data_IF_479027283969
#
_entry.id   IF_479027283969
#
_cell.length_a   1.000
_cell.length_b   1.000
_cell.length_c   1.000
_cell.angle_alpha   90.00
_cell.angle_beta   90.00
_cell.angle_gamma   90.00
#
_symmetry.space_group_name_H-M   'P 1'
#
loop_
_entity.id
_entity.type
_entity.pdbx_description
1 polymer ?
#
# COMPACT_ATOMS: atom_id res chain seq x y z
N UNK A 1 14.46 29.65 -28.76
CA UNK A 1 14.00 29.67 -27.48
C UNK A 1 14.47 27.92 -27.26
N UNK A 2 14.88 28.05 -26.49
CA UNK A 2 15.40 26.52 -26.06
C UNK A 2 14.61 25.65 -26.41
N UNK A 3 15.42 24.42 -26.70
CA UNK A 3 14.03 23.28 -27.13
C UNK A 3 13.21 22.21 -26.06
N UNK A 4 13.70 22.31 -24.96
CA UNK A 4 12.73 21.23 -23.52
C UNK A 4 11.73 22.12 -23.43
N UNK A 5 12.14 23.84 -23.55
CA UNK A 5 10.54 24.89 -23.72
C UNK A 5 9.77 24.48 -24.84
N UNK A 6 10.26 24.51 -25.46
CA UNK A 6 8.76 23.84 -26.86
C UNK A 6 8.28 22.74 -26.54
N UNK A 7 9.14 21.66 -25.94
CA UNK A 7 8.48 20.28 -25.33
C UNK A 7 7.68 20.19 -23.71
N UNK A 8 8.09 21.69 -23.17
CA UNK A 8 7.39 21.69 -21.75
C UNK A 8 5.79 22.27 -22.44
N UNK A 9 6.24 23.23 -23.53
CA UNK A 9 5.02 24.25 -24.09
C UNK A 9 4.00 22.99 -24.99
N UNK A 10 4.65 21.86 -25.31
CA UNK A 10 3.86 21.06 -26.39
C UNK A 10 3.13 20.08 -24.94
N UNK A 11 3.80 19.62 -24.32
CA UNK A 11 2.85 19.07 -23.16
C UNK A 11 1.72 19.57 -22.41
N UNK A 12 1.90 20.96 -22.34
CA UNK A 12 1.25 22.02 -21.52
C UNK A 12 -0.55 21.60 -22.51
N UNK A 13 -0.21 21.96 -23.93
CA UNK A 13 -1.16 21.84 -25.21
C UNK A 13 -1.87 20.34 -25.15
N UNK A 14 -1.03 19.66 -24.72
CA UNK A 14 -1.21 17.93 -24.66
C UNK A 14 -2.09 17.93 -23.33
N UNK A 15 -2.30 19.32 -22.62
CA UNK A 15 -3.37 18.70 -20.72
C UNK A 15 -2.22 17.73 -20.43
N UNK A 16 -0.90 17.83 -20.34
CA UNK A 16 -0.38 17.02 -19.50
C UNK A 16 0.29 17.47 -18.11
N UNK A 17 0.59 19.21 -18.48
CA UNK A 17 1.36 19.76 -17.42
C UNK A 17 -0.07 20.98 -17.69
N UNK A 18 -0.06 21.24 -16.09
CA UNK A 18 -1.09 23.11 -15.76
C UNK A 18 0.48 24.41 -16.62
N UNK A 19 -0.59 25.19 -17.34
CA UNK A 19 0.04 26.27 -17.38
C UNK A 19 0.75 26.91 -16.35
N UNK A 20 0.35 26.99 -15.29
CA UNK A 20 0.76 27.10 -13.84
C UNK A 20 2.05 26.60 -13.77
N UNK A 21 2.00 25.31 -14.18
CA UNK A 21 3.23 24.35 -13.83
C UNK A 21 4.83 24.85 -13.65
N UNK A 22 5.94 25.16 -12.27
CA UNK A 22 7.20 25.65 -12.78
C UNK A 22 8.24 25.12 -13.52
N UNK A 23 7.70 24.38 -14.60
CA UNK A 23 8.81 24.76 -15.76
C UNK A 23 8.23 25.87 -17.00
N UNK A 24 7.12 26.27 -16.57
CA UNK A 24 6.96 27.64 -17.37
C UNK A 24 7.68 28.93 -16.89
N UNK A 25 8.22 28.98 -15.80
CA UNK A 25 8.84 29.88 -15.12
C UNK A 25 10.21 30.11 -15.79
N UNK A 26 10.50 31.53 -16.26
CA UNK A 26 11.35 32.30 -16.10
C UNK A 26 12.77 31.58 -15.71
N UNK A 27 13.04 31.02 -14.94
CA UNK A 27 14.29 30.83 -13.97
C UNK A 27 14.20 29.27 -14.17
N UNK A 28 13.32 28.67 -14.85
CA UNK A 28 13.29 26.85 -15.08
C UNK A 28 14.42 26.89 -16.05
N UNK A 29 14.94 25.45 -16.09
CA UNK A 29 16.03 24.77 -16.52
C UNK A 29 15.32 23.36 -17.22
N UNK A 30 15.81 23.26 -18.33
CA UNK A 30 15.79 21.72 -18.01
C UNK A 30 15.73 20.37 -17.86
N UNK A 31 16.45 20.50 -16.67
CA UNK A 31 16.36 19.45 -15.34
C UNK A 31 15.12 19.32 -14.59
N UNK A 32 14.08 20.79 -14.70
CA UNK A 32 13.21 20.65 -13.96
C UNK A 32 11.89 19.76 -14.71
N UNK A 33 11.76 19.58 -16.06
CA UNK A 33 10.93 19.21 -16.85
C UNK A 33 11.59 17.68 -16.81
N UNK A 34 13.07 17.51 -16.21
CA UNK A 34 13.15 16.00 -16.47
C UNK A 34 12.81 15.40 -15.49
N UNK A 35 12.44 16.44 -14.19
CA UNK A 35 12.19 15.65 -12.57
C UNK A 35 10.65 15.82 -13.00
N UNK A 36 10.00 16.28 -13.69
CA UNK A 36 8.36 16.21 -13.87
C UNK A 36 8.19 14.89 -14.74
N UNK A 37 8.70 14.51 -15.57
CA UNK A 37 8.76 13.50 -16.52
C UNK A 37 9.52 11.80 -15.45
N UNK A 38 9.91 12.28 -14.81
CA UNK A 38 10.81 11.13 -14.22
C UNK A 38 9.83 9.54 -13.97
N UNK A 39 9.25 9.92 -13.41
CA UNK A 39 8.19 9.06 -13.05
C UNK A 39 7.49 7.99 -13.63
N UNK A 40 6.96 8.46 -15.14
CA UNK A 40 6.82 8.05 -16.10
C UNK A 40 5.31 8.39 -16.19
N UNK A 41 4.81 8.74 -15.18
CA UNK A 41 2.90 9.01 -15.19
C UNK A 41 2.54 9.85 -16.17
N UNK A 42 3.25 10.99 -16.46
CA UNK A 42 3.10 11.95 -17.29
C UNK A 42 3.23 11.49 -19.11
N UNK A 43 4.43 11.06 -19.14
CA UNK A 43 4.31 10.08 -20.20
C UNK A 43 3.19 9.07 -20.73
N UNK A 44 2.59 8.37 -19.77
CA UNK A 44 1.99 7.14 -19.84
C UNK A 44 0.48 8.20 -19.61
N UNK A 45 0.07 9.26 -19.23
CA UNK A 45 -0.92 10.27 -19.38
C UNK A 45 -1.12 10.92 -20.91
N UNK A 46 0.16 11.01 -21.40
CA UNK A 46 0.21 11.81 -22.68
C UNK A 46 -0.20 10.88 -23.56
N UNK A 47 0.05 9.77 -23.66
CA UNK A 47 -0.01 8.65 -25.11
C UNK A 47 -1.67 8.47 -24.85
N UNK A 48 -2.42 8.56 -23.57
CA UNK A 48 -3.96 8.58 -23.25
C UNK A 48 -4.32 9.97 -24.21
N UNK A 49 -3.94 11.24 -23.62
CA UNK A 49 -4.42 12.06 -24.23
C UNK A 49 -4.48 12.30 -25.91
N UNK A 50 -3.35 11.56 -26.41
CA UNK A 50 -2.99 11.71 -28.16
C UNK A 50 -3.88 10.73 -28.41
N UNK A 51 -4.57 9.53 -28.09
CA UNK A 51 -5.11 8.78 -28.30
C UNK A 51 -5.47 7.71 -26.86
N UNK A 52 -6.73 8.00 -26.96
CA UNK A 52 -8.08 7.37 -25.70
C UNK A 52 -7.73 5.37 -25.51
N UNK A 53 -6.99 5.32 -24.33
CA UNK A 53 -7.34 3.66 -23.90
C UNK A 53 -6.07 3.13 -24.40
N UNK A 54 -4.97 3.76 -25.73
CA UNK A 54 -3.86 3.55 -25.28
C UNK A 54 -2.75 2.61 -24.13
N UNK A 55 -2.89 3.05 -23.10
CA UNK A 55 -2.59 2.85 -22.04
C UNK A 55 -3.76 2.44 -20.77
N UNK A 56 -3.78 1.52 -19.89
CA UNK A 56 -4.87 1.08 -18.81
C UNK A 56 -3.91 1.52 -17.87
N UNK A 57 -4.36 2.44 -17.26
CA UNK A 57 -3.87 3.28 -15.88
C UNK A 57 -4.19 2.17 -14.91
N UNK A 58 -4.53 1.70 -14.76
CA UNK A 58 -4.72 0.89 -13.66
C UNK A 58 -3.42 -0.21 -13.75
N UNK A 59 -2.58 -0.74 -14.71
CA UNK A 59 -1.29 -1.24 -14.58
C UNK A 59 -0.22 -0.70 -14.38
N UNK A 60 -0.06 0.93 -14.53
CA UNK A 60 0.36 1.67 -14.47
C UNK A 60 0.95 2.29 -12.79
N UNK A 61 1.74 2.68 -12.19
CA UNK A 61 2.03 3.05 -11.20
C UNK A 61 1.84 4.89 -10.93
N UNK A 62 0.67 5.16 -10.21
CA UNK A 62 0.42 7.03 -10.28
C UNK A 62 0.88 7.12 -9.37
N UNK A 63 1.50 6.86 -8.16
CA UNK A 63 2.40 7.45 -7.42
C UNK A 63 3.49 6.51 -6.99
N UNK A 64 4.59 6.18 -7.99
CA UNK A 64 5.73 5.40 -7.95
C UNK A 64 6.70 6.18 -6.60
N UNK A 65 6.72 7.03 -5.74
CA UNK A 65 7.15 7.64 -4.90
C UNK A 65 8.46 7.86 -5.12
N UNK A 66 9.37 8.07 -6.47
CA UNK A 66 10.77 7.86 -6.89
C UNK A 66 11.35 6.41 -6.84
N UNK A 67 10.36 5.60 -6.63
CA UNK A 67 10.62 4.05 -6.97
C UNK A 67 11.02 3.81 -8.28
N UNK A 68 12.32 3.31 -8.08
CA UNK A 68 13.44 2.75 -9.07
C UNK A 68 12.69 1.64 -9.93
N UNK A 69 11.97 0.68 -9.27
CA UNK A 69 11.39 -0.36 -10.22
C UNK A 69 10.05 0.24 -10.53
N UNK A 70 9.59 1.00 -10.05
CA UNK A 70 7.85 1.58 -10.40
C UNK A 70 7.98 2.45 -11.63
N UNK A 71 8.91 3.50 -11.42
CA UNK A 71 9.02 4.42 -12.32
C UNK A 71 9.82 3.94 -13.52
N UNK A 72 10.96 3.07 -13.67
CA UNK A 72 11.01 2.22 -14.57
C UNK A 72 9.77 1.00 -15.55
N UNK A 73 8.98 0.84 -14.62
CA UNK A 73 8.24 0.38 -15.02
C UNK A 73 6.68 0.91 -15.84
N UNK A 74 6.83 2.06 -15.10
CA UNK A 74 6.11 3.48 -15.80
C UNK A 74 6.71 3.47 -17.21
N UNK A 75 7.80 4.17 -17.57
CA UNK A 75 8.86 5.02 -18.55
C UNK A 75 8.82 3.44 -19.43
N UNK A 76 9.15 2.06 -19.36
CA UNK A 76 8.85 0.87 -20.35
C UNK A 76 7.77 0.88 -21.11
N UNK A 77 6.34 1.07 -19.92
CA UNK A 77 5.33 1.28 -20.83
C UNK A 77 4.77 1.57 -21.53
N UNK A 78 5.33 3.79 -21.16
CA UNK A 78 5.55 4.62 -22.00
C UNK A 78 5.92 4.01 -23.53
N UNK A 79 7.37 3.60 -23.62
CA UNK A 79 8.00 2.86 -24.30
C UNK A 79 7.23 2.13 -25.39
N UNK A 80 6.82 1.26 -24.97
CA UNK A 80 6.19 0.18 -25.52
C UNK A 80 5.08 0.76 -26.08
N UNK A 81 4.10 1.12 -25.67
CA UNK A 81 2.77 2.13 -26.44
C UNK A 81 3.59 2.61 -27.22
N UNK A 82 4.59 4.15 -27.31
CA UNK A 82 5.15 4.71 -27.95
C UNK A 82 5.04 3.61 -29.57
N UNK A 83 5.85 2.18 -29.61
CA UNK A 83 6.55 1.69 -30.52
C UNK A 83 4.99 0.67 -31.02
N UNK A 84 3.88 0.17 -30.03
CA UNK A 84 2.54 -0.46 -30.13
C UNK A 84 1.55 0.21 -31.43
N UNK A 85 1.98 1.39 -30.96
CA UNK A 85 0.53 2.31 -30.98
C UNK A 85 0.76 3.18 -31.94
N UNK A 86 1.65 3.75 -31.71
CA UNK A 86 1.99 5.40 -32.17
C UNK A 86 3.42 5.31 -33.60
N UNK A 87 3.63 3.81 -33.59
CA UNK A 87 4.50 3.18 -34.88
C UNK A 87 5.61 3.61 -35.23
N UNK A 88 6.47 4.30 -33.78
CA UNK A 88 8.04 4.75 -33.39
C UNK A 88 8.90 3.60 -33.50
N UNK A 89 9.90 3.85 -34.19
CA UNK A 89 10.97 2.60 -33.98
C UNK A 89 12.06 2.20 -33.17
N UNK A 90 12.15 1.54 -32.88
CA UNK A 90 12.95 1.30 -31.58
C UNK A 90 14.42 1.89 -31.61
N UNK A 91 15.12 2.89 -32.65
CA UNK A 91 15.83 3.57 -32.78
C UNK A 91 15.83 4.80 -32.38
N UNK A 92 14.11 5.30 -32.30
CA UNK A 92 13.69 6.54 -32.17
C UNK A 92 13.17 6.70 -30.46
N UNK A 93 13.72 5.71 -29.95
CA UNK A 93 13.20 5.63 -28.48
C UNK A 93 14.27 5.95 -27.47
N UNK A 94 13.93 6.53 -26.29
CA UNK A 94 15.20 6.39 -25.35
C UNK A 94 15.31 5.08 -24.41
N UNK A 95 16.53 4.90 -23.69
CA UNK A 95 15.96 3.83 -23.09
C UNK A 95 15.87 4.38 -21.01
N UNK A 96 14.75 3.54 -20.91
CA UNK A 96 14.69 4.06 -19.99
C UNK A 96 15.66 4.64 -18.44
N UNK A 97 16.61 3.95 -18.52
CA UNK A 97 17.45 5.09 -17.47
C UNK A 97 18.01 6.33 -17.94
N UNK A 98 17.86 6.61 -19.51
CA UNK A 98 18.11 8.06 -20.28
C UNK A 98 17.28 8.86 -19.34
N UNK A 99 16.19 8.90 -18.94
CA UNK A 99 14.49 9.50 -18.35
C UNK A 99 15.09 9.14 -16.94
N UNK A 100 15.29 8.06 -16.17
CA UNK A 100 15.24 7.97 -14.79
C UNK A 100 16.34 8.17 -13.79
N UNK A 101 17.48 8.12 -14.85
CA UNK A 101 18.86 8.57 -14.12
C UNK A 101 19.21 9.52 -14.38
N UNK A 102 18.65 10.79 -15.45
CA UNK A 102 18.56 11.74 -16.32
C UNK A 102 20.00 11.75 -17.23
N UNK A 103 20.28 10.76 -17.53
CA UNK A 103 21.98 9.97 -18.09
C UNK A 103 21.81 10.88 -19.66
N UNK A 104 20.84 10.71 -20.18
CA UNK A 104 20.51 11.68 -21.43
C UNK A 104 19.12 11.95 -22.16
N UNK A 105 19.03 13.38 -21.45
CA UNK A 105 17.44 13.63 -21.59
C UNK A 105 17.21 13.88 -22.60
N UNK A 106 18.68 14.38 -23.84
CA UNK A 106 18.82 14.75 -25.49
C UNK A 106 17.85 14.12 -26.18
N UNK A 107 17.87 12.35 -25.77
CA UNK A 107 17.10 11.60 -26.40
C UNK A 107 15.95 11.09 -26.08
N UNK A 108 15.41 11.40 -24.78
CA UNK A 108 14.17 11.69 -24.27
C UNK A 108 13.22 12.79 -25.01
N UNK A 109 13.86 14.07 -25.32
CA UNK A 109 13.28 15.38 -25.91
C UNK A 109 13.14 14.90 -27.55
N UNK A 110 13.94 14.39 -28.01
CA UNK A 110 14.02 13.91 -29.58
C UNK A 110 13.21 12.49 -29.88
N UNK A 111 13.09 11.79 -28.68
CA UNK A 111 11.48 11.00 -28.53
C UNK A 111 10.13 11.36 -28.67
N UNK A 112 9.75 12.34 -27.43
CA UNK A 112 9.13 13.25 -27.65
C UNK A 112 8.46 14.23 -28.65
N UNK A 113 9.52 14.89 -29.62
CA UNK A 113 9.40 15.17 -30.77
C UNK A 113 8.80 14.58 -31.80
N UNK A 114 9.90 13.70 -32.13
CA UNK A 114 9.24 12.36 -32.53
C UNK A 114 7.54 11.65 -32.28
N UNK A 115 7.51 11.41 -31.34
CA UNK A 115 5.89 11.49 -31.10
C UNK A 115 4.66 12.74 -31.40
N UNK A 116 5.34 13.54 -31.17
CA UNK A 116 4.27 15.21 -31.67
C UNK A 116 4.55 15.49 -33.23
N UNK A 117 5.20 15.30 -34.21
CA UNK A 117 4.91 14.34 -35.26
C UNK A 117 4.15 12.97 -35.82
N UNK A 118 4.03 12.83 -34.99
CA UNK A 118 3.25 11.19 -35.48
C UNK A 118 1.80 11.45 -36.09
N UNK A 119 1.04 10.94 -37.38
CA UNK A 119 -0.13 11.25 -37.59
C UNK A 119 -0.98 10.94 -36.74
N UNK A 120 -1.11 10.47 -35.32
CA UNK A 120 -1.92 10.57 -33.97
C UNK A 120 -1.73 11.72 -33.94
N UNK A 121 -0.92 12.07 -33.29
CA UNK A 121 -0.21 13.45 -32.40
C UNK A 121 -0.98 14.95 -33.59
N UNK A 122 -0.95 15.03 -34.87
CA UNK A 122 -0.71 15.58 -35.69
C UNK A 122 -2.77 15.86 -35.90
N UNK A 123 -3.49 14.28 -35.41
CA UNK A 123 -4.74 14.61 -35.77
C UNK A 123 -5.72 14.80 -34.67
N UNK A 124 -5.14 14.89 -33.85
CA UNK A 124 -5.98 15.23 -32.45
C UNK A 124 -6.08 16.63 -32.60
N UNK A 125 -6.00 17.18 -33.07
CA UNK A 125 -6.02 18.93 -33.50
C UNK A 125 -6.20 20.10 -32.96
N UNK A 126 -5.08 19.97 -31.86
CA UNK A 126 -4.79 20.99 -30.67
C UNK A 126 -4.06 22.41 -30.65
N UNK A 127 -5.26 22.73 -31.63
CA UNK A 127 -4.71 24.55 -31.62
C UNK A 127 -5.91 25.51 -30.98
N UNK A 128 -5.30 26.24 -30.38
CA UNK A 128 -5.70 27.61 -29.74
C UNK A 128 -7.82 27.72 -29.22
N UNK A 129 -7.53 27.74 -28.78
CA UNK A 129 -8.64 28.63 -27.84
C UNK A 129 -9.49 27.56 -26.52
N UNK A 130 -8.75 28.22 -24.89
CA UNK A 130 -8.79 29.30 -24.29
C UNK A 130 -9.74 29.29 -23.62
N UNK A 131 -9.13 28.92 -21.99
CA UNK A 131 -9.66 29.44 -20.62
C UNK A 131 -11.23 28.46 -20.32
N UNK A 132 -11.29 27.46 -19.66
CA UNK A 132 -12.00 27.50 -18.26
C UNK A 132 -11.04 27.10 -17.18
N UNK A 133 -11.22 27.49 -15.99
CA UNK A 133 -10.85 27.20 -14.42
C UNK A 133 -10.05 26.00 -14.16
N UNK A 134 -8.63 26.73 -13.31
CA UNK A 134 -7.46 25.95 -13.09
C UNK A 134 -8.23 25.14 -11.30
N UNK A 135 -9.58 24.81 -11.32
CA UNK A 135 -9.84 23.94 -10.23
C UNK A 135 -9.90 22.69 -10.32
N UNK A 136 -10.13 22.07 -11.98
CA UNK A 136 -10.81 21.27 -12.44
C UNK A 136 -9.53 19.83 -12.27
N UNK A 137 -8.51 19.71 -11.94
CA UNK A 137 -7.53 18.58 -11.79
C UNK A 137 -8.10 17.57 -10.99
N UNK A 138 -9.29 17.46 -9.96
CA UNK A 138 -9.89 16.97 -9.22
C UNK A 138 -11.48 16.17 -9.92
N UNK A 139 -11.55 16.67 -10.83
CA UNK A 139 -13.07 16.45 -11.74
C UNK A 139 -13.04 15.58 -11.93
N UNK A 140 -11.96 15.56 -12.77
CA UNK A 140 -11.75 14.29 -14.07
C UNK A 140 -11.31 12.63 -13.37
N UNK A 141 -11.89 12.84 -11.41
CA UNK A 141 -11.53 11.31 -11.04
C UNK A 141 -13.24 11.63 -9.85
N UNK A 142 -14.21 12.04 -10.55
CA UNK A 142 -15.26 11.81 -10.13
C UNK A 142 -16.47 12.74 -10.60
N UNK A 143 -16.44 11.96 -12.17
CA UNK A 143 -18.10 12.93 -13.19
C UNK A 143 -19.05 12.89 -12.29
N UNK A 144 -19.37 14.01 -13.12
CA UNK A 144 -20.50 15.47 -12.42
C UNK A 144 -22.09 14.49 -12.90
N UNK A 145 -21.82 13.14 -13.36
CA UNK A 145 -23.21 12.42 -13.09
C UNK A 145 -23.34 11.82 -11.65
N UNK A 146 -22.48 11.64 -10.91
CA UNK A 146 -22.34 11.55 -9.37
C UNK A 146 -23.42 11.86 -8.46
N UNK A 147 -24.20 13.15 -8.85
CA UNK A 147 -24.49 14.30 -7.90
C UNK A 147 -26.29 13.82 -7.70
N UNK A 148 -26.90 12.89 -8.76
CA UNK A 148 -28.57 12.64 -8.60
C UNK A 148 -28.34 10.83 -8.24
N UNK A 149 -27.18 10.42 -8.80
CA UNK A 149 -26.72 9.02 -8.22
C UNK A 149 -26.31 8.88 -6.88
N UNK A 150 -25.53 10.22 -6.12
CA UNK A 150 -25.66 9.86 -4.24
C UNK A 150 -26.15 10.43 -3.83
N UNK A 151 -27.17 11.21 -4.29
CA UNK A 151 -28.79 11.14 -3.67
C UNK A 151 -30.14 10.06 -3.77
N UNK A 152 -30.03 9.44 -4.75
CA UNK A 152 -30.45 8.20 -4.74
C UNK A 152 -29.77 6.98 -3.58
N UNK A 153 -28.21 7.08 -3.68
CA UNK A 153 -27.45 5.96 -2.87
C UNK A 153 -27.41 6.58 -1.50
N UNK A 154 -27.90 7.69 -1.37
CA UNK A 154 -27.84 8.30 0.24
C UNK A 154 -29.43 7.58 0.79
N UNK A 155 -30.46 7.57 0.38
CA UNK A 155 -31.74 7.28 0.49
C UNK A 155 -31.57 5.45 0.12
N UNK A 156 -30.50 4.91 0.28
CA UNK A 156 -30.06 3.36 -0.18
C UNK A 156 -28.86 3.69 1.12
N UNK A 157 -28.37 4.14 1.54
CA UNK A 157 -27.60 4.00 2.53
C UNK A 157 -28.26 3.39 3.82
N UNK A 158 -29.53 3.52 4.34
CA UNK A 158 -30.67 3.61 5.10
C UNK A 158 -30.67 2.02 5.16
N UNK A 159 -30.24 1.18 4.17
CA UNK A 159 -31.37 -0.31 3.21
C UNK A 159 -29.99 -1.00 2.10
N UNK A 160 -28.65 -0.17 1.90
CA UNK A 160 -28.34 -1.22 1.09
C UNK A 160 -27.50 -2.48 1.83
N UNK A 161 -26.69 -2.30 3.07
CA UNK A 161 -26.44 -3.57 3.61
C UNK A 161 -27.57 -4.97 3.47
N UNK A 162 -28.51 -4.82 3.81
CA UNK A 162 -29.39 -6.37 3.74
C UNK A 162 -29.96 -6.47 2.75
N UNK A 163 -29.92 -6.22 1.48
CA UNK A 163 -30.65 -6.07 -0.07
C UNK A 163 -28.98 -7.06 -0.69
N UNK A 164 -27.99 -6.71 -0.28
CA UNK A 164 -26.43 -7.70 -0.82
C UNK A 164 -25.80 -8.72 0.46
N UNK A 165 -25.74 -8.09 1.26
CA UNK A 165 -24.68 -8.62 2.80
C UNK A 165 -25.61 -9.94 3.00
N UNK A 166 -26.75 -9.88 3.79
CA UNK A 166 -27.90 -10.99 4.17
C UNK A 166 -28.23 -12.17 3.02
N UNK A 167 -28.46 -12.05 2.06
CA UNK A 167 -28.76 -12.80 0.82
C UNK A 167 -27.29 -13.36 0.30
N UNK A 168 -25.87 -13.23 0.11
CA UNK A 168 -24.69 -13.29 0.02
C UNK A 168 -24.39 -14.64 1.18
N UNK A 169 -24.98 -14.26 2.66
CA UNK A 169 -24.15 -15.15 3.82
C UNK A 169 -24.45 -16.77 3.40
N UNK A 170 -25.51 -16.83 2.71
CA UNK A 170 -25.79 -18.59 1.71
C UNK A 170 -25.40 -18.85 1.10
N UNK A 171 -24.33 -18.12 0.06
CA UNK A 171 -23.20 -18.31 -0.92
C UNK A 171 -21.76 -18.34 -0.43
N UNK A 172 -21.57 -17.43 0.14
CA UNK A 172 -20.24 -17.35 0.77
C UNK A 172 -20.00 -17.66 1.66
N UNK A 173 -18.41 -17.93 2.32
CA UNK A 173 -18.25 -18.20 3.55
C UNK A 173 -18.25 -16.93 4.52
N UNK A 174 -18.00 -16.77 5.84
CA UNK A 174 -17.92 -16.05 6.53
C UNK A 174 -16.45 -15.38 6.43
N UNK A 175 -15.52 -15.99 6.12
CA UNK A 175 -14.38 -15.29 5.42
C UNK A 175 -14.14 -14.48 3.93
N UNK A 176 -14.86 -15.16 3.02
CA UNK A 176 -15.13 -14.10 2.10
C UNK A 176 -16.16 -13.07 2.25
N UNK A 177 -16.74 -13.08 2.66
CA UNK A 177 -18.16 -11.70 3.30
C UNK A 177 -16.95 -10.67 3.93
N UNK A 178 -16.48 -11.21 5.37
CA UNK A 178 -15.84 -9.88 6.05
C UNK A 178 -14.44 -9.93 4.54
N UNK A 179 -13.74 -10.43 3.97
CA UNK A 179 -13.05 -9.57 2.62
C UNK A 179 -13.60 -8.49 1.83
N UNK A 180 -14.83 -9.41 1.60
CA UNK A 180 -15.70 -8.16 0.41
C UNK A 180 -16.42 -7.00 1.03
N UNK A 181 -16.84 -6.93 2.18
CA UNK A 181 -17.61 -5.95 3.03
C UNK A 181 -16.77 -5.32 3.97
N UNK A 182 -15.79 -5.94 4.31
CA UNK A 182 -14.51 -5.38 5.24
C UNK A 182 -14.72 -4.90 6.56
N UNK A 183 -15.50 -3.63 6.66
CA UNK A 183 -16.16 -2.92 8.29
C UNK A 183 -17.20 -2.30 7.57
N UNK A 184 -18.39 -2.65 6.75
CA UNK A 184 -19.35 -1.78 5.82
C UNK A 184 -20.18 -2.11 6.93
N UNK A 185 -20.94 -2.79 7.90
CA UNK A 185 -21.71 -3.25 9.44
C UNK A 185 -21.48 -1.59 10.36
N UNK A 186 -19.62 -2.03 10.66
CA UNK A 186 -19.32 -0.23 11.27
C UNK A 186 -19.43 0.79 10.95
N UNK A 187 -19.56 0.65 9.66
CA UNK A 187 -19.67 2.04 8.70
C UNK A 187 -20.92 2.49 9.04
N UNK A 188 -21.99 1.40 8.47
CA UNK A 188 -23.66 1.73 8.76
C UNK A 188 -23.76 2.36 10.21
N UNK A 189 -23.57 1.49 11.45
CA UNK A 189 -23.56 1.87 12.42
C UNK A 189 -23.31 3.20 12.82
N UNK A 190 -22.38 4.08 12.35
CA UNK A 190 -21.28 4.74 13.03
C UNK A 190 -22.57 5.93 11.78
N UNK A 191 -22.90 5.94 11.09
CA UNK A 191 -23.78 6.64 9.92
C UNK A 191 -25.27 6.53 10.86
N UNK A 192 -25.74 5.87 10.80
CA UNK A 192 -27.06 5.85 11.49
C UNK A 192 -26.99 6.48 12.61
N UNK A 193 -25.90 6.76 13.48
CA UNK A 193 -26.40 7.53 14.62
C UNK A 193 -25.81 8.89 14.44
N UNK A 194 -25.03 9.52 13.17
CA UNK A 194 -24.97 10.49 12.98
C UNK A 194 -25.73 11.18 12.27
N UNK A 195 -26.95 10.48 11.11
CA UNK A 195 -27.72 10.79 10.80
C UNK A 195 -29.06 11.54 11.79
N UNK A 196 -28.88 10.27 12.51
CA UNK A 196 -29.85 10.71 13.60
C UNK A 196 -29.91 11.78 14.69
N UNK A 197 -28.69 11.90 14.71
CA UNK A 197 -27.81 13.28 15.34
C UNK A 197 -28.27 14.96 14.93
N UNK A 198 -27.46 14.13 13.36
CA UNK A 198 -28.35 15.48 12.66
C UNK A 198 -29.67 16.16 12.30
N UNK A 199 -30.29 14.71 12.20
CA UNK A 199 -32.08 15.24 12.16
C UNK A 199 -32.60 15.94 13.54
N UNK A 200 -31.83 14.94 14.65
CA UNK A 200 -31.95 16.07 15.74
C UNK A 200 -31.89 17.47 15.79
N UNK A 201 -30.69 17.81 15.29
CA UNK A 201 -30.60 18.41 15.32
C UNK A 201 -30.93 20.11 14.58
N UNK A 202 -31.60 19.53 13.39
CA UNK A 202 -32.27 20.28 12.21
C UNK A 202 -33.38 20.30 12.95
N UNK A 203 -34.28 19.43 13.38
CA UNK A 203 -35.34 19.71 13.77
C UNK A 203 -35.73 20.13 15.51
N UNK A 204 -34.66 20.20 16.03
CA UNK A 204 -35.02 20.44 17.23
C UNK A 204 -34.18 22.09 17.95
N UNK A 205 -32.84 22.10 17.31
CA UNK A 205 -31.60 22.78 17.71
C UNK A 205 -31.83 23.95 16.40
N UNK A 206 -32.73 23.78 15.27
CA UNK A 206 -32.32 24.74 14.65
C UNK A 206 -30.90 24.71 13.51
N UNK A 207 -30.13 23.45 13.70
CA UNK A 207 -28.72 23.04 13.06
C UNK A 207 -27.55 23.90 13.73
N UNK A 208 -28.23 24.77 14.88
CA UNK A 208 -26.99 25.36 16.06
C UNK A 208 -25.51 24.84 15.89
N UNK A 209 -25.89 23.18 16.13
CA UNK A 209 -24.90 22.63 16.81
C UNK A 209 -24.44 21.48 16.22
N UNK A 210 -24.66 21.59 14.44
CA UNK A 210 -24.17 20.88 13.64
C UNK A 210 -22.65 20.66 13.70
N UNK A 211 -22.01 21.84 13.97
CA UNK A 211 -20.22 21.87 14.13
C UNK A 211 -19.69 20.74 15.17
N UNK A 212 -20.62 20.67 16.06
CA UNK A 212 -19.82 19.88 17.25
C UNK A 212 -20.47 18.89 17.09
N UNK A 213 -21.31 17.78 16.47
CA UNK A 213 -21.41 16.44 15.74
C UNK A 213 -20.37 16.19 14.54
N UNK A 214 -20.22 17.01 14.13
CA UNK A 214 -18.99 16.43 13.05
C UNK A 214 -17.77 16.66 14.06
N UNK A 215 -17.36 17.74 15.06
CA UNK A 215 -16.43 17.37 15.73
C UNK A 215 -16.29 16.06 16.97
N UNK A 216 -17.43 15.41 17.01
CA UNK A 216 -17.81 14.38 18.44
C UNK A 216 -17.59 13.04 17.15
N UNK A 217 -17.88 13.55 15.39
CA UNK A 217 -17.87 11.73 14.78
C UNK A 217 -16.52 11.84 14.53
N UNK A 218 -15.54 13.14 14.20
CA UNK A 218 -14.34 12.80 13.60
C UNK A 218 -13.84 11.50 13.80
N UNK A 219 -13.25 11.18 15.16
CA UNK A 219 -12.76 9.81 15.56
C UNK A 219 -13.36 8.98 15.55
N UNK A 220 -15.06 8.97 15.50
CA UNK A 220 -15.58 8.18 15.35
C UNK A 220 -15.64 7.47 13.67
N UNK A 221 -15.24 8.27 13.18
CA UNK A 221 -15.35 7.86 11.21
C UNK A 221 -13.75 7.69 11.01
N UNK A 222 -12.64 7.50 11.68
CA UNK A 222 -11.70 6.78 11.94
C UNK A 222 -11.69 5.42 10.79
N UNK A 223 -12.42 4.94 11.22
CA UNK A 223 -13.33 3.32 10.44
C UNK A 223 -13.02 3.54 9.16
N UNK A 224 -13.30 4.44 8.27
CA UNK A 224 -12.96 5.21 7.34
C UNK A 224 -10.89 4.16 7.04
N UNK A 225 -9.91 4.54 7.64
CA UNK A 225 -8.88 3.94 7.37
C UNK A 225 -8.78 2.88 7.19
N UNK A 226 -9.17 1.94 7.54
CA UNK A 226 -9.35 0.22 7.15
C UNK A 226 -10.62 0.36 5.84
N UNK A 227 -11.66 1.00 5.76
CA UNK A 227 -12.02 0.63 4.67
C UNK A 227 -11.32 0.83 3.51
N UNK A 228 -11.23 2.13 3.45
CA UNK A 228 -10.61 2.65 1.96
C UNK A 228 -9.13 2.01 1.48
N UNK A 229 -8.17 1.50 2.74
CA UNK A 229 -7.22 0.52 2.91
C UNK A 229 -7.17 -0.26 1.86
N UNK A 230 -8.74 -1.04 2.12
CA UNK A 230 -8.61 -2.33 1.48
C UNK A 230 -9.72 -2.59 0.61
N UNK A 231 -10.78 -1.90 0.00
CA UNK A 231 -12.05 -1.63 0.00
C UNK A 231 -11.35 -1.97 -2.23
N UNK A 232 -10.00 -1.76 -2.69
CA UNK A 232 -9.65 -2.19 -4.18
C UNK A 232 -8.63 -3.98 -3.69
N UNK A 233 -8.73 -4.08 -2.75
CA UNK A 233 -8.36 -5.18 -2.60
C UNK A 233 -9.60 -6.32 -2.46
N UNK A 234 -10.98 -5.98 -1.96
CA UNK A 234 -12.37 -6.69 -1.56
C UNK A 234 -12.70 -6.17 -3.26
N UNK A 235 -12.69 -5.16 -4.35
CA UNK A 235 -13.40 -5.14 -5.32
C UNK A 235 -12.41 -6.17 -6.39
N UNK A 236 -10.99 -6.76 -6.42
CA UNK A 236 -10.47 -7.64 -7.47
C UNK A 236 -11.07 -8.84 -6.76
N UNK A 237 -11.16 -9.17 -5.56
CA UNK A 237 -11.94 -10.49 -4.90
C UNK A 237 -13.20 -10.84 -5.18
N UNK A 238 -13.93 -9.87 -5.28
CA UNK A 238 -15.19 -9.98 -5.60
C UNK A 238 -15.26 -10.23 -7.05
N UNK A 239 -14.32 -9.61 -8.15
CA UNK A 239 -14.40 -9.74 -9.37
C UNK A 239 -13.77 -11.36 -10.22
N UNK A 240 -12.73 -11.72 -8.53
CA UNK A 240 -12.62 -13.28 -8.83
C UNK A 240 -13.69 -14.18 -8.50
N UNK A 241 -14.11 -13.98 -7.06
CA UNK A 241 -15.36 -14.97 -7.26
C UNK A 241 -16.69 -14.77 -7.85
N UNK A 242 -16.79 -13.70 -9.11
CA UNK A 242 -17.83 -13.69 -9.73
C UNK A 242 -17.43 -14.60 -11.44
N UNK A 243 -15.90 -14.74 -11.25
CA UNK A 243 -15.39 -15.82 -12.41
C UNK A 243 -15.47 -17.44 -11.86
N UNK A 244 -15.29 -17.21 -10.73
CA UNK A 244 -15.05 -18.85 -10.34
C UNK A 244 -16.02 -19.16 -9.81
N UNK A 245 -16.90 -18.44 -9.61
CA UNK A 245 -18.30 -18.71 -8.35
C UNK A 245 -19.82 -18.35 -10.01
N UNK A 246 -20.46 -18.87 -10.55
CA UNK A 246 -21.50 -18.83 -11.56
C UNK A 246 -22.75 -18.25 -10.39
N UNK A 247 -22.99 -19.05 -9.34
CA UNK A 247 -23.97 -19.02 -8.59
C UNK A 247 -24.04 -17.62 -7.72
N UNK A 248 -22.31 -17.43 -7.27
CA UNK A 248 -22.37 -16.06 -6.58
C UNK A 248 -22.80 -14.96 -7.96
N UNK A 249 -22.42 -15.13 -9.11
CA UNK A 249 -22.55 -14.17 -10.14
C UNK A 249 -23.83 -13.74 -10.46
N UNK A 250 -24.89 -14.84 -10.38
CA UNK A 250 -26.13 -14.92 -10.83
C UNK A 250 -26.86 -14.17 -9.68
N UNK A 251 -26.17 -14.52 -8.49
CA UNK A 251 -27.03 -14.01 -6.91
C UNK A 251 -26.86 -12.59 -6.84
N UNK A 252 -25.50 -11.82 -7.29
CA UNK A 252 -25.20 -10.34 -7.52
C UNK A 252 -26.15 -9.93 -8.30
N UNK A 253 -26.26 -10.14 -9.47
CA UNK A 253 -27.29 -9.88 -10.40
C UNK A 253 -28.37 -9.85 -9.80
N UNK A 254 -29.43 -11.02 -9.03
CA UNK A 254 -30.61 -10.81 -8.78
C UNK A 254 -30.64 -9.68 -7.04
N UNK A 255 -29.52 -9.58 -6.81
CA UNK A 255 -29.33 -8.74 -5.65
C UNK A 255 -28.93 -6.97 -6.30
N UNK A 256 -28.68 -6.76 -7.18
CA UNK A 256 -28.66 -5.83 -7.84
C UNK A 256 -30.39 -4.88 -8.44
N UNK A 257 -30.68 -6.18 -9.26
CA UNK A 257 -32.12 -6.08 -9.36
C UNK A 257 -33.10 -5.63 -8.87
N UNK A 258 -33.18 -5.95 -7.42
CA UNK A 258 -33.69 -6.10 -5.96
C UNK A 258 -33.64 -4.70 -5.58
N UNK A 259 -32.58 -4.65 -5.17
CA UNK A 259 -31.94 -3.36 -4.56
C UNK A 259 -32.24 -1.72 -5.23
N UNK A 260 -32.04 -2.06 -6.68
CA UNK A 260 -31.95 -0.63 -7.50
C UNK A 260 -32.16 -0.97 -8.90
N UNK A 261 -32.45 -1.81 -8.99
CA UNK A 261 -33.78 -2.19 -10.55
C UNK A 261 -32.14 -2.81 -11.46
N UNK A 262 -31.06 -3.11 -10.74
CA UNK A 262 -30.02 -3.41 -11.90
C UNK A 262 -29.43 -1.72 -12.32
N UNK A 263 -29.14 -0.50 -11.58
CA UNK A 263 -28.85 0.61 -11.75
C UNK A 263 -27.27 0.28 -11.27
N UNK A 264 -27.09 -0.10 -10.45
CA UNK A 264 -25.92 -0.12 -9.63
C UNK A 264 -25.28 -1.58 -9.24
N UNK A 265 -23.92 -1.80 -9.66
CA UNK A 265 -23.63 -3.39 -9.02
C UNK A 265 -22.80 -3.32 -7.66
N UNK A 266 -22.97 -4.46 -6.89
CA UNK A 266 -21.61 -4.46 -5.60
C UNK A 266 -21.09 -3.63 -5.61
N UNK A 267 -20.25 -4.15 -6.96
CA UNK A 267 -18.74 -3.21 -7.23
C UNK A 267 -18.85 -2.16 -7.01
N UNK A 268 -20.00 -1.33 -7.86
CA UNK A 268 -20.09 0.14 -7.84
C UNK A 268 -20.75 0.89 -6.46
N UNK A 269 -21.31 -0.11 -5.63
CA UNK A 269 -21.56 0.17 -4.40
C UNK A 269 -20.52 0.11 -3.80
N UNK A 270 -19.63 -0.71 -3.41
CA UNK A 270 -18.12 -0.35 -2.89
C UNK A 270 -16.98 0.54 -2.62
N UNK A 271 -17.77 1.37 -3.85
CA UNK A 271 -16.82 2.86 -3.87
C UNK A 271 -17.17 3.93 -2.88
N UNK A 272 -18.59 3.80 -2.92
CA UNK A 272 -19.39 4.67 -2.63
C UNK A 272 -18.94 5.00 -0.78
N UNK A 273 -18.89 4.25 -0.05
CA UNK A 273 -18.34 4.97 1.37
C UNK A 273 -17.29 6.19 1.08
N UNK A 274 -15.82 5.90 0.35
CA UNK A 274 -15.27 6.36 0.00
C UNK A 274 -15.33 7.63 -0.79
N UNK A 275 -16.17 7.80 -1.17
CA UNK A 275 -16.71 9.12 -2.02
C UNK A 275 -17.64 9.72 -0.53
N UNK A 276 -17.93 9.08 0.04
CA UNK A 276 -18.74 10.05 0.87
C UNK A 276 -17.72 10.81 2.18
N UNK A 277 -16.92 10.15 2.28
CA UNK A 277 -16.14 10.57 3.73
C UNK A 277 -15.34 11.73 3.12
N UNK A 278 -15.40 12.08 1.91
CA UNK A 278 -14.36 13.12 0.83
C UNK A 278 -15.45 13.97 0.66
N UNK A 279 -16.89 13.95 0.92
CA UNK A 279 -17.89 14.88 0.53
C UNK A 279 -17.74 16.40 1.72
N UNK A 280 -17.65 15.25 3.01
CA UNK A 280 -18.09 16.32 4.60
C UNK A 280 -17.40 17.64 4.08
N UNK A 281 -16.17 17.65 3.88
CA UNK A 281 -15.49 18.83 4.28
C UNK A 281 -15.80 19.68 2.88
N UNK A 282 -16.37 19.45 1.35
CA UNK A 282 -16.66 19.93 0.56
C UNK A 282 -18.32 20.59 0.98
N UNK A 283 -19.24 19.61 1.66
CA UNK A 283 -20.07 20.53 1.83
C UNK A 283 -20.00 21.21 3.14
N UNK A 284 -19.44 21.29 4.46
CA UNK A 284 -19.16 22.18 5.63
C UNK A 284 -18.51 23.29 4.67
N UNK A 285 -18.32 23.21 3.67
CA UNK A 285 -17.16 24.49 3.23
C UNK A 285 -18.30 25.45 2.40
N UNK A 286 -18.86 24.36 1.72
CA UNK A 286 -19.98 25.59 0.99
C UNK A 286 -21.12 26.54 2.26
N UNK A 287 -21.07 25.08 3.15
CA UNK A 287 -21.89 26.11 4.53
C UNK A 287 -21.49 27.38 5.06
N UNK A 288 -20.49 26.97 5.57
CA UNK A 288 -19.26 27.95 6.22
C UNK A 288 -19.57 29.32 4.61
N UNK A 289 -19.46 29.23 3.11
CA UNK A 289 -19.57 30.52 2.40
C UNK A 289 -21.07 31.25 2.76
N UNK A 290 -21.95 30.57 3.00
CA UNK A 290 -23.30 30.95 2.96
C UNK A 290 -23.61 31.30 4.37
N UNK A 291 -22.91 30.93 5.86
CA UNK A 291 -22.97 31.63 7.38
C UNK A 291 -22.41 32.88 7.21
N UNK A 292 -23.32 33.39 8.00
CA UNK A 292 -23.12 35.43 7.87
C UNK A 292 -22.80 35.54 9.21
N UNK A 293 -23.35 34.89 10.25
CA UNK A 293 -23.07 34.99 11.80
C UNK A 293 -21.66 34.92 11.91
N UNK A 294 -20.75 35.62 12.77
CA UNK A 294 -19.44 35.33 12.94
C UNK A 294 -18.94 34.32 13.67
N UNK A 295 -19.85 34.04 14.52
CA UNK A 295 -19.60 32.90 15.93
C UNK A 295 -19.96 31.46 14.74
N UNK A 296 -21.00 31.33 14.73
CA UNK A 296 -21.65 30.19 13.70
C UNK A 296 -19.98 29.96 12.90
N UNK A 297 -20.06 31.06 11.74
CA UNK A 297 -19.04 30.85 10.72
C UNK A 297 -17.54 30.35 11.73
N UNK A 298 -17.54 31.11 12.47
CA UNK A 298 -15.77 30.46 13.39
C UNK A 298 -15.78 28.72 13.84
N UNK A 299 -17.09 27.93 14.41
CA UNK A 299 -17.63 27.24 14.60
C UNK A 299 -17.51 26.06 13.54
N UNK A 300 -18.61 26.27 13.04
CA UNK A 300 -18.07 25.56 11.03
C UNK A 300 -16.90 25.21 11.16
N UNK A 301 -16.08 26.35 10.55
CA UNK A 301 -14.94 26.64 10.16
C UNK A 301 -13.64 25.63 11.01
N UNK A 302 -13.89 25.48 12.33
CA UNK A 302 -13.28 24.43 13.36
C UNK A 302 -13.87 23.32 12.80
N UNK A 303 -15.16 22.60 12.60
CA UNK A 303 -15.57 21.45 11.62
C UNK A 303 -15.11 21.14 10.77
N UNK A 304 -15.19 22.02 9.33
CA UNK A 304 -14.50 21.77 8.14
C UNK A 304 -12.89 21.12 8.14
N UNK A 305 -12.36 21.67 9.49
CA UNK A 305 -10.67 21.68 9.65
C UNK A 305 -11.01 20.46 9.90
N UNK A 306 -11.43 19.59 10.93
CA UNK A 306 -11.61 18.49 11.32
C UNK A 306 -11.97 17.13 10.48
N UNK A 307 -12.30 17.47 9.33
CA UNK A 307 -13.01 16.92 8.35
C UNK A 307 -11.74 16.53 7.10
N UNK A 308 -11.22 18.43 6.72
CA UNK A 308 -10.07 18.25 5.56
C UNK A 308 -8.92 17.38 6.43
N UNK A 309 -8.99 17.58 7.73
CA UNK A 309 -8.10 16.19 8.16
C UNK A 309 -7.87 14.95 8.41
N UNK A 310 -9.56 14.86 8.45
CA UNK A 310 -9.88 13.26 8.08
C UNK A 310 -9.57 12.50 6.89
N UNK A 311 -10.09 13.62 5.92
CA UNK A 311 -9.70 13.48 4.75
C UNK A 311 -8.19 13.03 4.23
N UNK A 312 -7.36 14.06 4.92
CA UNK A 312 -5.94 13.65 4.44
C UNK A 312 -5.83 12.35 5.66
N UNK A 313 -6.11 12.09 6.74
CA UNK A 313 -5.82 10.58 7.38
C UNK A 313 -6.11 9.49 6.55
N UNK A 314 -7.43 9.74 5.37
CA UNK A 314 -7.84 8.77 5.11
C UNK A 314 -6.63 8.48 3.63
N UNK A 315 -6.99 9.58 3.13
CA UNK A 315 -5.02 9.63 2.20
C UNK A 315 -3.52 9.00 2.54
N UNK A 316 -3.53 9.35 3.94
CA UNK A 316 -2.31 9.00 4.72
C UNK A 316 -2.12 7.14 4.60
N UNK A 317 -3.42 6.47 5.36
CA UNK A 317 -3.80 5.28 5.51
C UNK A 317 -2.95 4.60 4.09
N UNK A 318 -4.42 4.92 2.90
CA UNK A 318 -4.02 4.19 2.04
C UNK A 318 -2.89 4.24 1.42
N UNK A 319 -2.11 5.25 1.36
CA UNK A 319 -0.38 5.18 1.29
C UNK A 319 0.25 4.78 1.83
N UNK A 320 -0.02 4.66 3.32
CA UNK A 320 0.83 3.88 3.95
C UNK A 320 0.82 1.81 3.54
N UNK A 321 -1.02 2.17 3.34
CA UNK A 321 -0.96 0.28 2.44
C UNK A 321 -0.69 0.02 1.70
N UNK A 322 -0.20 1.22 0.33
CA UNK A 322 0.16 0.70 -0.58
C UNK A 322 1.96 0.55 -0.45
N UNK A 323 2.68 1.86 0.65
CA UNK A 323 3.53 1.41 0.63
C UNK A 323 4.27 -0.12 1.01
N UNK A 324 3.08 -0.51 2.11
CA UNK A 324 3.28 -1.55 2.44
C UNK A 324 3.32 -2.48 1.91
N UNK A 325 2.71 -2.65 0.95
CA UNK A 325 1.99 -3.74 0.17
C UNK A 325 3.74 -3.81 -0.70
N UNK A 326 3.95 -2.64 -1.38
CA UNK A 326 5.72 -2.64 -1.94
C UNK A 326 6.44 -3.10 -1.19
N UNK A 327 6.71 -3.27 0.08
CA UNK A 327 7.58 -3.66 0.89
C UNK A 327 7.34 -5.35 1.20
N UNK A 328 6.19 -5.68 0.87
CA UNK A 328 5.70 -7.03 1.20
C UNK A 328 6.13 -7.58 -0.52
N UNK A 329 6.28 -6.38 -1.60
CA UNK A 329 6.89 -7.30 -2.91
C UNK A 329 8.28 -7.42 -2.98
N UNK A 330 9.04 -6.28 -1.84
CA UNK A 330 10.24 -6.41 -2.27
C UNK A 330 10.93 -7.50 -1.19
N UNK A 331 10.31 -7.41 -0.22
CA UNK A 331 10.86 -8.92 0.64
C UNK A 331 10.66 -10.16 0.32
N UNK A 332 9.50 -10.49 -1.16
CA UNK A 332 9.66 -11.53 -1.98
C UNK A 332 10.16 -11.73 -2.69
N UNK A 333 10.58 -10.32 -3.22
CA UNK A 333 11.68 -10.71 -4.64
C UNK A 333 13.38 -11.25 -3.62
N UNK A 334 13.55 -10.51 -2.84
CA UNK A 334 14.43 -10.76 -2.13
C UNK A 334 15.06 -12.22 -1.99
N UNK A 335 15.78 -12.80 -2.34
CA UNK A 335 16.01 -14.31 -1.87
C UNK A 335 16.83 -14.34 -0.70
N UNK A 336 17.07 -15.07 0.09
CA UNK A 336 17.57 -15.60 1.05
C UNK A 336 17.25 -14.70 2.35
N UNK A 337 16.23 -13.95 2.25
CA UNK A 337 15.69 -13.34 3.80
C UNK A 337 15.18 -13.63 4.84
N UNK A 338 16.08 -13.90 5.79
CA UNK A 338 15.35 -13.89 7.26
C UNK A 338 14.54 -13.40 7.98
N UNK A 339 13.39 -13.48 7.29
CA UNK A 339 12.12 -12.97 7.49
C UNK A 339 11.10 -13.14 8.70
N UNK A 340 11.13 -14.85 8.90
CA UNK A 340 10.41 -15.53 10.27
C UNK A 340 11.23 -15.73 11.59
N UNK A 341 10.69 -14.70 12.17
CA UNK A 341 11.27 -14.85 13.91
C UNK A 341 10.69 -15.34 14.59
N UNK A 342 11.09 -16.00 15.86
CA UNK A 342 10.45 -16.00 17.30
C UNK A 342 11.20 -16.06 18.45
N UNK A 343 11.42 -15.64 19.40
CA UNK A 343 11.57 -15.89 20.87
C UNK A 343 11.76 -16.89 21.24
N UNK A 344 12.71 -17.09 22.07
CA UNK A 344 12.79 -18.39 22.93
C UNK A 344 13.67 -17.75 23.84
N UNK A 345 12.49 -17.86 25.35
CA UNK A 345 13.15 -17.26 26.59
C UNK A 345 13.58 -18.23 27.51
N UNK A 346 14.13 -18.44 28.23
CA UNK A 346 14.91 -19.52 29.32
C UNK A 346 13.55 -19.23 30.37
N UNK A 347 13.68 -20.49 31.08
CA UNK A 347 12.49 -20.39 32.20
C UNK A 347 12.81 -19.75 33.75
N UNK A 348 13.86 -19.25 33.44
CA UNK A 348 14.61 -18.31 34.54
C UNK A 348 14.26 -16.46 33.88
N UNK A 349 13.67 -16.66 32.91
CA UNK A 349 13.12 -15.02 32.28
C UNK A 349 14.60 -14.20 32.12
N UNK A 350 15.95 -14.20 32.30
CA UNK A 350 16.78 -13.55 32.53
C UNK A 350 17.65 -14.10 30.93
N UNK A 351 17.70 -14.40 29.90
CA UNK A 351 17.91 -14.54 28.62
C UNK A 351 16.83 -15.44 27.99
N UNK A 352 17.18 -14.95 26.22
CA UNK A 352 16.32 -15.57 25.34
C UNK A 352 17.09 -15.81 23.86
N UNK A 353 16.70 -16.46 23.06
CA UNK A 353 17.42 -16.63 21.96
C UNK A 353 16.71 -16.35 21.15
N UNK A 354 16.95 -15.16 19.53
CA UNK A 354 15.80 -14.76 18.83
C UNK A 354 16.27 -15.66 17.41
N UNK A 355 15.42 -16.52 16.84
CA UNK A 355 15.37 -17.49 15.56
C UNK A 355 15.20 -16.50 14.33
N UNK A 356 15.48 -16.53 13.75
CA UNK A 356 14.91 -15.98 12.16
C UNK A 356 15.10 -17.29 11.17
N UNK A 357 14.31 -17.62 10.02
CA UNK A 357 13.92 -18.75 8.95
C UNK A 357 13.64 -17.84 7.81
N UNK A 358 14.08 -18.24 6.96
CA UNK A 358 13.73 -17.92 5.14
C UNK A 358 12.56 -17.73 4.74
N UNK A 359 11.86 -18.80 5.01
CA UNK A 359 10.25 -18.94 4.91
C UNK A 359 9.30 -19.12 6.08
N UNK A 360 8.09 -19.04 5.86
CA UNK A 360 7.12 -19.63 6.73
C UNK A 360 6.73 -21.00 7.01
N UNK A 361 7.02 -21.69 5.70
CA UNK A 361 6.85 -23.02 5.53
C UNK A 361 7.90 -23.69 6.60
N UNK A 362 9.46 -22.84 6.54
CA UNK A 362 9.99 -23.80 7.29
C UNK A 362 10.09 -23.21 9.08
N UNK A 363 9.21 -22.46 9.13
CA UNK A 363 8.91 -21.92 10.61
C UNK A 363 7.61 -22.58 11.07
N UNK A 364 6.53 -22.93 10.30
CA UNK A 364 5.91 -24.13 10.73
C UNK A 364 5.91 -25.57 10.53
N UNK A 365 7.37 -25.82 9.82
CA UNK A 365 7.68 -27.51 9.82
C UNK A 365 8.86 -27.72 11.44
N UNK A 366 9.53 -26.23 11.90
CA UNK A 366 9.72 -26.38 12.77
C UNK A 366 9.27 -26.32 14.39
N UNK A 367 7.88 -25.98 14.02
CA UNK A 367 7.05 -25.61 15.42
C UNK A 367 6.27 -26.97 15.15
N UNK A 368 5.88 -27.44 14.16
CA UNK A 368 5.11 -28.25 14.14
C UNK A 368 5.73 -29.94 14.32
N UNK A 369 7.22 -30.33 13.72
CA UNK A 369 8.05 -31.03 13.82
C UNK A 369 8.76 -31.12 15.57
N UNK A 370 8.12 -29.75 16.42
CA UNK A 370 8.57 -30.30 18.06
C UNK A 370 10.04 -30.34 17.94
N UNK A 371 10.71 -29.49 17.49
CA UNK A 371 12.20 -29.54 17.30
C UNK A 371 12.57 -28.57 18.74
N UNK A 372 11.78 -27.62 19.18
CA UNK A 372 11.89 -26.87 19.98
C UNK A 372 11.54 -28.06 21.50
N UNK A 373 10.56 -28.55 21.74
CA UNK A 373 10.22 -29.23 22.54
C UNK A 373 11.19 -30.06 23.70
N UNK A 374 12.39 -29.98 23.03
CA UNK A 374 13.72 -30.41 23.73
C UNK A 374 14.33 -29.60 24.76
N UNK A 375 13.81 -29.93 26.10
CA UNK A 375 14.56 -29.27 27.22
C UNK A 375 13.35 -28.38 27.61
N UNK A 376 12.47 -27.53 27.56
CA UNK A 376 11.56 -26.38 27.82
C UNK A 376 10.04 -27.00 28.71
N UNK A 377 9.79 -26.54 29.94
CA UNK A 377 8.85 -26.99 30.99
C UNK A 377 7.91 -26.28 30.80
N UNK A 378 6.90 -26.48 30.47
CA UNK A 378 5.14 -25.48 30.62
C UNK A 378 5.78 -25.05 32.13
N UNK A 379 5.40 -23.63 32.60
CA UNK A 379 5.61 -23.67 34.12
C UNK A 379 4.18 -23.82 35.17
N UNK A 380 3.36 -24.24 33.78
CA UNK A 380 1.22 -24.31 34.79
C UNK A 380 1.34 -26.08 34.85
N UNK A 381 2.34 -27.27 34.02
CA UNK A 381 1.96 -28.68 34.18
C UNK A 381 3.01 -29.32 34.38
N UNK A 382 4.32 -28.75 34.48
CA UNK A 382 5.58 -29.45 34.76
C UNK A 382 6.19 -30.36 33.70
N UNK A 383 5.39 -30.45 32.57
CA UNK A 383 5.87 -31.20 31.20
C UNK A 383 6.36 -29.91 29.92
N UNK A 384 6.89 -30.97 28.95
CA UNK A 384 7.61 -30.61 27.98
C UNK A 384 6.37 -29.28 27.36
N UNK A 385 6.92 -27.93 26.71
CA UNK A 385 6.27 -27.07 26.68
C UNK A 385 5.48 -26.85 25.48
N UNK A 386 4.08 -26.36 25.45
CA UNK A 386 2.77 -26.57 24.84
C UNK A 386 2.40 -25.52 24.08
N UNK A 387 2.43 -25.54 22.65
CA UNK A 387 2.13 -24.86 21.50
C UNK A 387 1.37 -23.81 22.09
N UNK A 388 0.42 -23.53 23.07
CA UNK A 388 -0.39 -22.82 23.03
C UNK A 388 0.34 -21.70 23.96
N UNK A 389 1.39 -22.07 24.77
CA UNK A 389 1.86 -21.42 25.59
C UNK A 389 2.86 -20.09 24.80
N UNK A 390 3.38 -20.25 23.56
CA UNK A 390 4.25 -19.53 22.94
C UNK A 390 3.82 -18.66 21.93
N UNK A 391 2.19 -18.62 21.82
CA UNK A 391 1.89 -17.61 21.29
C UNK A 391 1.48 -16.64 21.73
N UNK A 392 2.12 -15.72 22.78
CA UNK A 392 1.71 -15.07 23.89
C UNK A 392 2.83 -13.64 23.84
N UNK A 393 3.95 -14.12 23.21
CA UNK A 393 5.34 -13.03 23.21
C UNK A 393 5.13 -11.71 22.11
N UNK A 394 4.85 -11.05 22.27
CA UNK A 394 4.99 -9.34 21.55
C UNK A 394 6.52 -9.41 20.99
N UNK A 395 6.92 -8.84 19.71
CA UNK A 395 8.17 -8.66 19.86
C UNK A 395 9.02 -7.10 19.90
N UNK A 396 9.86 -6.95 20.11
CA UNK A 396 11.14 -5.75 20.30
C UNK A 396 12.38 -6.02 20.14
N UNK A 397 12.38 -4.73 19.13
CA UNK A 397 13.95 -4.53 19.12
C UNK A 397 15.41 -4.98 18.50
N UNK A 398 15.72 -4.62 17.70
CA UNK A 398 17.21 -4.77 16.96
C UNK A 398 18.50 -4.39 18.35
N UNK A 399 19.64 -5.04 17.91
CA UNK A 399 20.94 -4.47 17.91
C UNK A 399 22.25 -5.25 16.74
N UNK A 400 23.06 -4.36 16.45
CA UNK A 400 24.16 -4.96 15.75
C UNK A 400 25.47 -5.04 16.34
N UNK A 401 26.34 -6.20 15.62
CA UNK A 401 27.58 -6.07 15.29
C UNK A 401 28.82 -6.22 16.34
N UNK A 402 29.39 -7.19 16.61
CA UNK A 402 30.61 -7.12 16.59
C UNK A 402 31.71 -8.05 16.44
N UNK A 403 32.53 -8.51 15.81
CA UNK A 403 33.32 -9.78 14.92
C UNK A 403 33.62 -10.59 16.34
N UNK A 404 33.44 -11.94 16.44
CA UNK A 404 34.27 -12.67 17.24
C UNK A 404 34.85 -13.68 16.48
N UNK A 405 35.87 -14.28 17.19
CA UNK A 405 37.04 -15.60 16.49
C UNK A 405 36.13 -16.58 15.27
N UNK A 406 37.54 -16.82 14.68
CA UNK A 406 36.82 -17.92 13.77
C UNK A 406 38.29 -19.39 14.00
N UNK A 407 37.21 -20.36 13.89
CA UNK A 407 38.39 -21.50 14.42
C UNK A 407 38.15 -22.42 13.50
N UNK A 408 39.37 -23.22 13.19
CA UNK A 408 39.62 -24.70 12.08
C UNK A 408 39.52 -25.47 12.55
N UNK A 409 38.73 -26.28 12.50
CA UNK A 409 38.46 -28.13 13.07
C UNK A 409 39.99 -28.30 12.19
N UNK A 410 40.98 -29.13 12.94
CA UNK A 410 42.07 -29.46 12.60
C UNK A 410 41.60 -31.47 12.81
N UNK A 411 41.06 -31.41 13.28
CA UNK A 411 40.43 -32.87 13.33
C UNK A 411 39.79 -33.35 13.40
N UNK A 412 38.94 -34.63 12.89
CA UNK A 412 37.15 -34.95 13.51
C UNK A 412 37.05 -35.29 14.82
N UNK A 413 35.70 -34.33 15.53
CA UNK A 413 35.33 -34.76 16.83
C UNK A 413 34.25 -35.06 16.64
N UNK A 414 33.82 -36.26 17.57
CA UNK A 414 32.17 -36.89 17.53
C UNK A 414 32.14 -37.42 18.67
N UNK A 415 32.32 -36.57 19.93
CA UNK A 415 31.99 -36.60 21.22
C UNK A 415 32.88 -37.21 22.39
N UNK A 416 34.24 -37.30 21.83
CA UNK A 416 35.33 -38.06 22.71
C UNK A 416 36.99 -37.28 23.02
N UNK A 417 36.51 -36.62 24.01
CA UNK A 417 35.77 -37.15 25.39
C UNK A 417 34.73 -36.69 25.58
N UNK A 418 33.52 -37.35 25.78
CA UNK A 418 32.23 -36.96 26.11
C UNK A 418 31.93 -35.74 26.92
N UNK A 419 30.92 -35.01 26.49
CA UNK A 419 31.34 -33.84 27.06
C UNK A 419 30.42 -34.06 28.35
N UNK A 420 30.48 -33.33 29.55
CA UNK A 420 29.56 -33.23 30.90
C UNK A 420 28.40 -32.74 30.82
N UNK A 421 28.05 -32.09 29.89
CA UNK A 421 26.15 -31.73 29.50
C UNK A 421 26.61 -31.40 27.89
N UNK A 422 24.75 -31.96 27.84
CA UNK A 422 24.91 -31.83 26.08
C UNK A 422 25.33 -32.89 25.16
N UNK A 423 24.31 -32.72 24.02
CA UNK A 423 24.79 -33.41 23.02
C UNK A 423 26.37 -33.29 22.17
N UNK A 424 26.99 -34.19 22.62
CA UNK A 424 28.39 -33.71 21.73
C UNK A 424 28.13 -33.05 20.01
N UNK A 425 28.99 -31.55 19.90
CA UNK A 425 29.26 -31.42 18.74
C UNK A 425 30.06 -32.39 17.44
N UNK A 426 29.24 -33.00 16.91
CA UNK A 426 29.87 -33.11 15.50
C UNK A 426 30.77 -32.31 14.57
N UNK A 427 31.73 -32.27 14.80
CA UNK A 427 32.98 -31.05 14.01
C UNK A 427 33.93 -32.54 12.82
N UNK A 428 33.78 -31.77 11.62
CA UNK A 428 34.83 -32.28 10.84
C UNK A 428 36.07 -31.64 10.71
N UNK A 429 36.94 -32.35 10.39
CA UNK A 429 38.71 -31.34 9.78
C UNK A 429 37.95 -30.39 8.61
N UNK A 430 38.58 -29.70 8.82
CA UNK A 430 38.29 -28.17 7.79
C UNK A 430 37.19 -27.64 8.04
N UNK A 431 36.64 -28.01 8.48
CA UNK A 431 35.21 -27.27 9.34
C UNK A 431 35.34 -26.13 9.98
N UNK A 432 34.87 -24.51 9.40
CA UNK A 432 35.06 -23.25 10.04
C UNK A 432 34.21 -22.72 11.39
N UNK A 433 34.41 -22.62 12.40
CA UNK A 433 32.93 -22.44 13.76
C UNK A 433 33.92 -20.87 14.16
N UNK A 434 32.78 -20.42 13.57
CA UNK A 434 32.33 -18.90 14.01
C UNK A 434 31.57 -18.39 15.12
N UNK A 435 32.29 -17.88 16.29
CA UNK A 435 32.12 -17.42 17.17
C UNK A 435 30.81 -16.43 17.42
N UNK A 436 29.59 -16.43 17.49
CA UNK A 436 28.13 -15.48 17.78
C UNK A 436 28.16 -14.47 19.18
N UNK A 437 28.86 -15.05 20.07
CA UNK A 437 28.89 -14.51 21.36
C UNK A 437 29.77 -15.05 22.24
N UNK A 438 30.23 -14.32 22.99
CA UNK A 438 31.30 -15.04 24.57
C UNK A 438 31.49 -13.81 24.81
N UNK A 439 31.50 -14.38 26.84
CA UNK A 439 32.15 -13.21 27.14
C UNK A 439 33.52 -13.56 27.66
N UNK A 440 34.29 -11.87 27.66
CA UNK A 440 35.40 -11.65 27.36
C UNK A 440 36.18 -12.07 28.19
N UNK A 441 35.92 -12.39 29.34
CA UNK A 441 36.28 -12.70 30.81
C UNK A 441 36.67 -14.36 31.12
N UNK A 442 35.36 -15.11 30.47
CA UNK A 442 35.35 -16.34 30.27
C UNK A 442 36.37 -17.43 29.99
N UNK A 443 37.58 -17.89 30.60
CA UNK A 443 38.12 -19.16 30.07
C UNK A 443 37.70 -20.47 29.96
N UNK A 444 36.20 -20.38 29.55
CA UNK A 444 35.42 -21.45 29.56
C UNK A 444 36.13 -22.46 28.29
N UNK A 445 36.65 -22.14 27.07
CA UNK A 445 37.49 -22.72 26.25
C UNK A 445 38.81 -23.28 26.72
N UNK A 446 39.32 -22.66 28.16
CA UNK A 446 40.81 -23.37 28.54
C UNK A 446 39.98 -24.64 29.60
N UNK A 447 38.87 -24.49 30.35
CA UNK A 447 39.01 -25.58 31.18
C UNK A 447 38.25 -26.65 30.88
N UNK A 448 38.50 -27.37 29.67
CA UNK A 448 37.87 -28.71 29.58
C UNK A 448 36.72 -28.76 28.84
N UNK A 449 35.36 -28.03 28.31
CA UNK A 449 34.01 -28.15 27.96
C UNK A 449 34.08 -28.34 26.44
N UNK A 450 35.16 -27.69 25.68
CA UNK A 450 35.12 -27.48 24.19
C UNK A 450 36.39 -27.83 24.15
N UNK A 451 36.55 -28.98 22.67
CA UNK A 451 38.04 -30.01 22.57
C UNK A 451 38.51 -28.77 21.87
N UNK A 452 39.57 -28.05 22.81
CA UNK A 452 40.37 -27.07 21.90
C UNK A 452 41.49 -27.52 21.22
N UNK A 453 42.13 -28.70 21.47
CA UNK A 453 42.95 -29.42 21.09
C UNK A 453 42.52 -30.31 19.39
N UNK A 454 41.46 -29.97 19.31
CA UNK A 454 40.81 -30.28 17.73
C UNK A 454 40.57 -28.96 16.80
N UNK A 455 40.94 -27.85 17.38
CA UNK A 455 40.29 -26.80 16.43
C UNK A 455 41.54 -25.84 16.39
N UNK A 456 41.78 -24.48 15.78
CA UNK A 456 43.30 -24.09 16.10
C UNK A 456 42.52 -22.36 15.31
N UNK A 457 43.09 -21.37 16.00
CA UNK A 457 43.12 -20.02 15.33
C UNK A 457 42.83 -20.43 13.99
N UNK A 458 41.59 -19.45 13.11
CA UNK A 458 42.12 -19.30 11.94
C UNK A 458 42.82 -18.10 11.71
N UNK A 459 43.90 -17.75 11.09
CA UNK A 459 44.01 -16.48 10.41
C UNK A 459 43.08 -15.79 9.78
N UNK A 460 42.98 -14.84 9.41
CA UNK A 460 41.77 -14.04 8.67
C UNK A 460 42.23 -13.79 7.23
#
# INVERSE_FOLDING_TARGET
MEYWRQCALWLIRCRVLPQSHRVTWDTARAFDLAQSLRDGVLLCQLLNNLHPQTINLKEINLRPQMSQFLCLKNIRTFLSACCEVFGLKKSELFEAFDLFDVRDFGKVMDTLSKLSNTAIALQTGIRENGVDDEEDLYDCVYDDEGGEVYEDLMKMEAGAPPFFLRPLEQFLTTCDINRVFINIPDLVKVHKSLLQDLQNSISHQSASNLYQIFMDYKERLLIYGKYCSHVETAITYLDQLCKDKEDVRQKLEVCSKRANNGKFTLRDLLVVPMQRVLKYHLLLQELVKHTNDAVEKKNLRNALDAMKDLAQYVNEVKRDNETLREIDQYQKSIENLWSYGFYLTHNQGRSGFEFFLKTKELKKKWLEQGIFYQGYECTKCGQGAHKECLARVLPCGKDSGTGLPKMLAIMNYHGDPVPQCGPALNIQQGDIIELLRADLHSSWWQVGWFPSTYVEEGEE
#
